data_IF_734262556434
#
_entry.id   IF_734262556434
#
_cell.length_a   1.000
_cell.length_b   1.000
_cell.length_c   1.000
_cell.angle_alpha   90.00
_cell.angle_beta   90.00
_cell.angle_gamma   90.00
#
_symmetry.space_group_name_H-M   'P 1'
#
loop_
_entity.id
_entity.type
_entity.pdbx_description
1 polymer ?
#
# COMPACT_ATOMS: atom_id res chain seq x y z
N UNK A 1 0.18 -9.99 -18.45
CA UNK A 1 0.89 -8.53 -18.57
C UNK A 1 1.94 -7.62 -17.51
N UNK A 2 2.40 -7.15 -17.93
CA UNK A 2 3.96 -6.72 -17.64
C UNK A 2 3.92 -6.60 -16.05
N UNK A 3 2.67 -6.74 -15.12
CA UNK A 3 2.56 -6.83 -13.85
C UNK A 3 2.87 -8.41 -13.65
N UNK A 4 2.38 -9.24 -14.30
CA UNK A 4 2.80 -10.91 -14.11
C UNK A 4 3.67 -11.23 -13.95
N UNK A 5 4.47 -10.79 -15.22
CA UNK A 5 6.18 -10.83 -15.25
C UNK A 5 7.18 -10.41 -14.12
N UNK A 6 6.85 -8.97 -13.94
CA UNK A 6 7.42 -8.60 -13.02
C UNK A 6 7.30 -9.52 -11.58
N UNK A 7 6.14 -10.01 -11.27
CA UNK A 7 5.74 -10.47 -10.01
C UNK A 7 6.65 -12.34 -10.73
N UNK A 8 6.02 -12.55 -11.59
CA UNK A 8 7.49 -13.30 -11.49
C UNK A 8 9.09 -13.14 -11.53
N UNK A 9 9.46 -12.29 -11.67
CA UNK A 9 10.79 -12.19 -11.47
C UNK A 9 11.02 -11.85 -10.00
N UNK A 10 10.45 -11.09 -9.43
CA UNK A 10 10.60 -10.58 -7.69
C UNK A 10 10.14 -12.24 -7.52
N UNK A 11 9.40 -13.34 -7.62
CA UNK A 11 10.09 -14.80 -6.97
C UNK A 11 10.63 -15.46 -7.26
N UNK A 12 11.41 -15.68 -8.68
CA UNK A 12 12.73 -15.31 -8.76
C UNK A 12 13.92 -15.14 -8.08
N UNK A 13 13.77 -13.91 -8.04
CA UNK A 13 14.61 -12.82 -7.09
C UNK A 13 14.22 -13.52 -5.72
N UNK A 14 13.01 -13.83 -5.20
CA UNK A 14 13.22 -14.67 -3.82
C UNK A 14 13.97 -15.95 -3.42
N UNK A 15 13.75 -16.99 -4.56
CA UNK A 15 14.72 -17.95 -4.98
C UNK A 15 15.66 -17.90 -4.39
N UNK A 16 16.53 -16.72 -5.32
CA UNK A 16 17.85 -16.69 -4.87
C UNK A 16 18.53 -15.96 -3.75
N UNK A 17 17.54 -15.07 -2.66
CA UNK A 17 17.53 -14.61 -1.41
C UNK A 17 15.97 -14.48 -1.49
N UNK A 18 15.89 -15.50 -0.01
CA UNK A 18 14.28 -15.66 0.67
C UNK A 18 14.88 -14.30 1.43
N UNK A 19 13.71 -13.79 1.91
CA UNK A 19 13.36 -13.23 2.68
C UNK A 19 13.72 -11.90 2.60
N UNK A 20 14.43 -11.13 1.37
CA UNK A 20 15.05 -9.85 0.90
C UNK A 20 13.88 -9.06 0.87
N UNK A 21 13.98 -7.43 1.99
CA UNK A 21 12.98 -7.15 2.37
C UNK A 21 12.61 -6.07 0.85
N UNK A 22 13.38 -5.87 0.44
CA UNK A 22 13.23 -4.45 -0.87
C UNK A 22 12.16 -5.75 -1.81
N UNK A 23 12.81 -6.69 -1.95
CA UNK A 23 12.19 -7.64 -2.93
C UNK A 23 10.91 -8.12 -2.87
N UNK A 24 10.41 -8.65 -1.50
CA UNK A 24 9.32 -8.44 -0.77
C UNK A 24 7.98 -7.16 -0.61
N UNK A 25 8.98 -6.06 -0.70
CA UNK A 25 8.34 -4.46 -0.54
C UNK A 25 7.59 -4.27 -2.12
N UNK A 26 8.84 -4.64 -2.92
CA UNK A 26 8.42 -4.54 -4.34
C UNK A 26 6.76 -5.68 -4.85
N UNK A 27 7.13 -6.60 -4.54
CA UNK A 27 5.87 -8.15 -4.71
C UNK A 27 4.75 -6.85 -3.70
N UNK A 28 4.67 -6.78 -2.66
CA UNK A 28 3.38 -6.52 -2.53
C UNK A 28 3.08 -4.78 -3.02
N UNK A 29 4.16 -4.17 -3.30
CA UNK A 29 3.31 -3.09 -4.16
C UNK A 29 2.64 -3.43 -5.46
N UNK A 30 3.57 -4.30 -6.02
CA UNK A 30 2.46 -5.00 -7.01
C UNK A 30 1.25 -5.27 -6.82
N UNK A 31 0.90 -5.84 -6.17
CA UNK A 31 -0.30 -6.23 -5.68
C UNK A 31 -1.43 -4.91 -4.79
N UNK A 32 -1.00 -3.80 -4.97
CA UNK A 32 -1.45 -2.18 -4.37
C UNK A 32 -1.95 -2.20 -5.90
N UNK A 33 -1.00 -2.13 -6.72
CA UNK A 33 -1.46 -1.59 -8.14
C UNK A 33 -2.54 -2.41 -8.78
N UNK A 34 -3.02 -3.52 -8.19
CA UNK A 34 -3.96 -4.11 -8.73
C UNK A 34 -5.36 -3.98 -7.58
N UNK A 35 -5.25 -3.45 -6.43
CA UNK A 35 -6.29 -3.18 -5.80
C UNK A 35 -6.22 -4.22 -4.53
N UNK A 36 -5.57 -5.29 -4.95
CA UNK A 36 -5.52 -6.75 -3.57
C UNK A 36 -4.02 -6.09 -2.47
N UNK A 37 -5.09 -5.30 -1.80
CA UNK A 37 -4.46 -4.29 -0.64
C UNK A 37 -4.29 -5.46 0.71
N UNK A 38 -5.38 -6.84 0.95
CA UNK A 38 -4.63 -7.64 1.51
C UNK A 38 -3.54 -8.79 1.30
N UNK A 39 -3.23 -8.93 -0.08
CA UNK A 39 -2.10 -9.62 0.03
C UNK A 39 -1.18 -8.70 0.05
N UNK A 40 -1.10 -7.68 -0.36
CA UNK A 40 -0.01 -6.30 -0.36
C UNK A 40 0.12 -6.09 0.92
N UNK A 41 -0.57 -6.08 1.72
CA UNK A 41 0.22 -6.07 3.18
C UNK A 41 0.57 -7.34 3.89
N UNK A 42 0.28 -8.22 3.17
CA UNK A 42 0.51 -9.88 3.89
C UNK A 42 2.22 -9.65 3.49
N UNK A 43 2.65 -9.51 2.17
CA UNK A 43 4.47 -8.98 1.84
C UNK A 43 4.79 -8.24 2.50
N UNK A 44 4.34 -6.56 2.74
CA UNK A 44 4.91 -5.68 3.33
C UNK A 44 4.70 -5.69 5.06
N UNK A 45 4.22 -6.48 5.72
CA UNK A 45 4.58 -7.29 7.16
C UNK A 45 5.62 -7.72 7.06
N UNK A 46 5.61 -9.19 5.99
CA UNK A 46 6.75 -10.07 5.88
C UNK A 46 8.10 -9.59 5.54
N UNK A 47 7.76 -8.04 5.03
CA UNK A 47 9.36 -7.42 4.57
C UNK A 47 9.68 -6.72 5.57
N UNK A 48 8.69 -6.04 6.75
CA UNK A 48 9.05 -5.44 7.96
C UNK A 48 9.44 -6.13 8.84
N UNK A 49 9.46 -7.37 8.98
CA UNK A 49 10.29 -8.04 9.90
C UNK A 49 11.50 -8.59 10.18
N UNK A 50 11.99 -8.38 8.58
CA UNK A 50 13.60 -9.04 8.20
C UNK A 50 14.52 -7.79 8.56
N UNK A 51 15.65 -8.13 9.09
CA UNK A 51 16.48 -7.55 10.08
C UNK A 51 17.27 -6.56 9.07
N UNK A 52 17.03 -6.45 7.99
CA UNK A 52 17.81 -5.70 7.07
C UNK A 52 16.65 -4.94 6.67
N UNK A 53 15.46 -5.10 6.59
CA UNK A 53 14.67 -4.28 6.61
C UNK A 53 14.61 -1.99 6.69
N UNK A 54 14.69 -1.83 6.04
CA UNK A 54 15.19 -0.05 5.85
C UNK A 54 13.39 0.58 6.00
N UNK A 55 13.91 2.28 6.44
CA UNK A 55 12.89 2.85 6.49
C UNK A 55 11.86 2.89 5.46
N UNK A 56 12.05 2.31 3.90
CA UNK A 56 11.00 2.59 3.26
C UNK A 56 10.14 1.24 3.23
N UNK A 57 10.66 0.16 3.81
CA UNK A 57 10.11 -0.91 3.67
C UNK A 57 8.53 -0.83 5.03
N UNK A 58 8.96 0.15 6.09
CA UNK A 58 7.80 0.61 6.94
C UNK A 58 6.94 1.20 6.65
N UNK A 59 7.39 2.69 5.90
CA UNK A 59 6.59 3.41 4.82
C UNK A 59 5.95 3.04 4.07
N UNK A 60 6.26 1.91 3.45
CA UNK A 60 5.39 1.04 2.53
C UNK A 60 4.48 0.07 3.26
N UNK A 61 4.50 -0.15 4.16
CA UNK A 61 3.28 -0.77 4.87
C UNK A 61 2.49 -0.01 5.65
N UNK A 62 2.83 1.05 6.34
CA UNK A 62 1.56 2.33 6.49
C UNK A 62 1.12 2.84 5.44
N UNK A 63 1.47 2.67 4.46
CA UNK A 63 0.67 3.59 3.00
C UNK A 63 -0.46 2.03 2.70
N UNK A 64 0.03 1.00 2.65
CA UNK A 64 -0.60 -0.22 2.73
C UNK A 64 -1.78 -0.33 3.63
N UNK A 65 -1.26 0.43 4.70
CA UNK A 65 -2.48 -0.44 5.71
C UNK A 65 -3.40 1.14 5.62
N UNK A 66 -2.84 2.33 5.99
CA UNK A 66 -3.78 3.26 5.48
C UNK A 66 -4.77 3.17 4.12
N UNK A 67 -4.29 3.14 2.90
CA UNK A 67 -5.12 2.61 1.82
C UNK A 67 -6.36 1.62 1.79
N UNK A 68 -6.16 0.84 2.96
CA UNK A 68 -7.19 -0.26 3.56
C UNK A 68 -8.37 0.87 4.43
N UNK A 69 -8.07 1.99 4.80
CA UNK A 69 -8.59 2.83 6.10
C UNK A 69 -8.42 2.19 7.23
N UNK A 70 -7.19 1.61 7.56
CA UNK A 70 -6.77 1.64 8.87
C UNK A 70 -5.78 2.46 9.37
N UNK A 71 -6.36 3.80 9.61
CA UNK A 71 -5.36 5.20 9.52
C UNK A 71 -4.82 5.13 10.89
N UNK A 72 -4.91 4.90 12.65
CA UNK A 72 -4.77 4.70 13.32
C UNK A 72 -3.70 3.72 13.45
N UNK A 73 -3.63 2.47 12.79
CA UNK A 73 -2.40 1.53 12.58
C UNK A 73 -1.61 2.30 11.78
N UNK A 74 -1.97 2.69 10.86
CA UNK A 74 -0.76 3.29 9.54
C UNK A 74 0.02 4.67 10.66
N UNK A 75 -0.66 5.56 11.61
CA UNK A 75 0.09 6.42 11.93
C UNK A 75 1.42 5.95 12.90
N UNK A 76 0.64 4.72 13.88
CA UNK A 76 1.55 3.99 14.82
C UNK A 76 2.80 3.53 14.07
N UNK A 77 2.41 2.76 12.48
CA UNK A 77 3.47 2.23 12.02
C UNK A 77 4.61 3.59 11.22
N UNK A 78 4.11 4.76 10.82
CA UNK A 78 4.69 5.80 10.42
C UNK A 78 5.68 6.54 11.39
N UNK A 79 5.17 6.55 12.49
CA UNK A 79 6.01 7.16 13.92
C UNK A 79 7.08 6.78 14.07
N UNK A 80 7.35 5.29 13.80
CA UNK A 80 8.91 4.72 14.27
C UNK A 80 9.64 5.33 13.70
N UNK A 81 9.73 5.95 12.17
CA UNK A 81 10.66 6.58 11.36
C UNK A 81 10.02 7.60 11.16
N UNK A 82 9.10 8.26 11.36
CA UNK A 82 8.89 9.73 11.33
C UNK A 82 8.68 10.38 12.59
N UNK A 83 8.45 12.20 12.86
CA UNK A 83 7.80 12.82 13.93
C UNK A 83 5.98 12.66 13.52
N UNK A 84 5.21 12.27 15.14
CA UNK A 84 4.29 11.95 14.86
C UNK A 84 3.29 12.93 13.94
N UNK A 85 3.71 14.48 14.15
CA UNK A 85 3.06 15.13 13.24
C UNK A 85 3.20 14.73 11.90
N UNK A 86 4.52 14.91 11.52
CA UNK A 86 4.76 14.17 10.37
C UNK A 86 3.97 12.40 10.01
N UNK A 87 3.70 11.92 10.67
CA UNK A 87 3.16 10.62 10.48
C UNK A 87 1.42 10.73 10.39
N UNK A 88 0.94 11.80 11.53
CA UNK A 88 -0.33 12.50 11.56
C UNK A 88 -0.58 13.28 9.82
N UNK A 89 0.07 14.03 9.48
CA UNK A 89 -0.51 14.70 8.46
C UNK A 89 -0.20 13.79 7.31
N UNK A 90 0.18 12.91 6.88
CA UNK A 90 0.77 11.75 6.22
C UNK A 90 -0.65 11.32 5.75
N UNK A 91 -1.37 10.59 6.88
CA UNK A 91 -2.05 9.70 7.26
C UNK A 91 -3.58 11.28 6.82
N UNK A 92 -3.43 11.83 7.61
CA UNK A 92 -4.69 12.92 7.41
C UNK A 92 -5.00 13.25 5.82
N UNK A 93 -3.94 13.42 5.05
CA UNK A 93 -3.48 13.64 3.36
C UNK A 93 -4.04 12.35 2.52
N UNK A 94 -3.92 10.84 3.21
CA UNK A 94 -4.31 9.48 2.40
C UNK A 94 -5.86 9.78 2.88
N UNK A 95 -6.20 9.79 3.71
CA UNK A 95 -7.66 9.73 4.12
C UNK A 95 -8.39 10.81 3.33
N UNK A 96 -7.87 11.98 3.29
CA UNK A 96 -8.66 12.92 2.00
C UNK A 96 -8.64 12.54 1.22
N UNK A 97 -7.51 11.96 0.56
CA UNK A 97 -7.06 11.77 -1.26
C UNK A 97 -8.17 10.55 -1.22
N UNK A 98 -8.66 9.67 -0.23
CA UNK A 98 -9.32 8.33 -0.51
C UNK A 98 -10.98 8.96 -0.07
N UNK A 99 -11.11 9.88 0.54
CA UNK A 99 -12.57 10.65 0.65
C UNK A 99 -13.14 11.11 -0.50
N UNK A 100 -12.38 11.79 -1.43
CA UNK A 100 -12.36 12.56 -2.79
C UNK A 100 -12.68 11.76 -4.11
N UNK A 101 -11.57 10.73 -3.96
CA UNK A 101 -12.10 9.77 -4.93
C UNK A 101 -13.53 8.84 -4.75
N UNK A 102 -13.40 8.67 -4.14
CA UNK A 102 -14.96 8.26 -3.57
C UNK A 102 -16.29 8.69 -3.85
N UNK A 103 -16.21 10.37 -2.73
CA UNK A 103 -16.98 11.30 -3.91
C UNK A 103 -17.33 11.61 -4.87
N UNK A 104 -16.20 11.52 -5.88
CA UNK A 104 -15.86 11.47 -7.42
C UNK A 104 -16.35 10.49 -8.17
N UNK A 105 -15.84 9.54 -7.93
CA UNK A 105 -16.64 8.24 -7.90
C UNK A 105 -18.06 7.79 -8.10
N UNK A 106 -18.50 8.11 -7.01
CA UNK A 106 -20.22 7.96 -6.52
C UNK A 106 -20.96 9.37 -8.17
N UNK A 107 -20.40 10.13 -7.72
CA UNK A 107 -20.99 11.24 -9.04
C UNK A 107 -20.91 10.78 -10.40
N UNK A 108 -19.74 9.73 -10.97
CA UNK A 108 -19.71 10.03 -12.20
C UNK A 108 -20.99 8.87 -12.22
N UNK A 109 -20.78 7.97 -11.29
CA UNK A 109 -21.88 6.87 -11.44
C UNK A 109 -23.45 7.49 -11.22
N UNK A 110 -23.97 8.22 -10.52
CA UNK A 110 -24.73 8.92 -10.86
C UNK A 110 -25.55 9.72 -11.71
N UNK A 111 -24.27 10.08 -12.50
CA UNK A 111 -24.54 11.03 -13.63
C UNK A 111 -24.91 9.71 -14.99
N UNK A 112 -24.00 8.54 -14.94
CA UNK A 112 -24.17 7.09 -15.93
C UNK A 112 -25.57 7.25 -16.24
N UNK A 113 -25.66 6.68 -14.52
CA UNK A 113 -27.78 6.12 -14.12
C UNK A 113 -28.56 7.10 -14.85
N UNK A 114 -28.15 8.61 -14.38
CA UNK A 114 -29.06 9.69 -15.30
C UNK A 114 -29.26 9.82 -16.64
N UNK A 115 -28.62 9.41 -17.00
CA UNK A 115 -28.16 9.50 -18.81
C UNK A 115 -28.93 7.82 -19.55
N UNK A 116 -29.01 7.28 -18.69
CA UNK A 116 -30.00 5.69 -19.34
C UNK A 116 -31.40 5.75 -18.86
N UNK A 117 -32.22 6.52 -18.42
CA UNK A 117 -33.47 7.28 -18.43
C UNK A 117 -34.25 7.89 -19.32
#
# INVERSE_FOLDING_TARGET
GQKDEARQDYRKALELKPNEPSVLSNLGMSYVLEGDLRTAETYMRSAAQQPSADSRVRQNLALVVGLQGRFDEAEKIASQELSPEQAQANVAYLRQMLAQQNAWSQLKDQDKNKAKV
#
